data_IF_848726769808
#
_entry.id   IF_848726769808
#
_cell.length_a   1.000
_cell.length_b   1.000
_cell.length_c   1.000
_cell.angle_alpha   90.00
_cell.angle_beta   90.00
_cell.angle_gamma   90.00
#
_symmetry.space_group_name_H-M   'P 1'
#
loop_
_entity.id
_entity.type
_entity.pdbx_description
1 polymer ?
#
# COMPACT_ATOMS: atom_id res chain seq x y z
N UNK A 1 28.61 -29.12 11.74
CA UNK A 1 28.34 -28.46 12.72
C UNK A 1 29.00 -27.31 12.85
N UNK A 2 29.02 -25.79 12.00
CA UNK A 2 29.53 -25.04 11.97
C UNK A 2 29.10 -24.06 13.69
N UNK A 3 30.64 -24.03 14.46
CA UNK A 3 30.72 -22.97 15.89
C UNK A 3 29.75 -21.72 15.65
N UNK A 4 28.92 -21.14 16.51
CA UNK A 4 28.24 -20.10 16.48
C UNK A 4 29.39 -19.00 16.49
N UNK A 5 30.50 -19.66 17.29
CA UNK A 5 31.11 -18.19 17.39
C UNK A 5 31.93 -18.05 15.96
N UNK A 6 31.62 -18.77 15.03
CA UNK A 6 32.33 -18.18 13.34
C UNK A 6 31.01 -17.36 12.98
N UNK A 7 30.08 -17.52 12.96
CA UNK A 7 28.64 -17.03 12.25
C UNK A 7 28.63 -15.38 13.50
N UNK A 8 29.38 -15.38 14.79
CA UNK A 8 29.28 -13.74 14.95
C UNK A 8 30.51 -12.61 14.73
N UNK A 9 31.38 -13.79 14.08
CA UNK A 9 32.78 -12.98 13.57
C UNK A 9 32.56 -12.42 12.17
N UNK A 10 31.72 -13.25 11.16
CA UNK A 10 30.69 -13.07 9.92
C UNK A 10 29.49 -11.95 10.20
N UNK A 11 29.28 -11.16 11.14
CA UNK A 11 28.09 -10.45 11.37
C UNK A 11 28.06 -9.13 11.01
N UNK A 12 29.67 -8.81 11.11
CA UNK A 12 29.92 -7.18 11.14
C UNK A 12 29.45 -6.93 9.68
N UNK A 13 30.53 -7.66 8.52
CA UNK A 13 30.60 -7.77 7.29
C UNK A 13 29.70 -7.45 6.73
N UNK A 14 28.56 -8.91 6.87
CA UNK A 14 27.48 -9.38 6.50
C UNK A 14 26.34 -8.01 6.37
N UNK A 15 26.77 -7.29 7.79
CA UNK A 15 25.33 -6.35 7.87
C UNK A 15 26.05 -5.45 7.05
N UNK A 16 27.30 -4.98 7.05
CA UNK A 16 27.60 -3.69 6.33
C UNK A 16 27.41 -3.83 5.00
N UNK A 17 27.77 -5.28 4.51
CA UNK A 17 27.26 -5.34 2.97
C UNK A 17 25.79 -5.88 2.63
N UNK A 18 25.22 -5.96 3.83
CA UNK A 18 23.36 -5.78 2.75
C UNK A 18 22.76 -4.22 3.17
N UNK A 19 23.16 -3.07 4.13
CA UNK A 19 23.39 -2.19 4.08
C UNK A 19 24.04 -1.40 3.82
N UNK A 20 24.06 -1.12 2.30
CA UNK A 20 24.56 0.08 1.51
C UNK A 20 24.81 1.07 2.26
N UNK A 21 25.37 2.16 1.73
CA UNK A 21 25.82 3.44 2.39
C UNK A 21 24.88 5.14 2.01
N UNK A 22 23.50 4.24 1.93
CA UNK A 22 22.10 5.17 2.41
C UNK A 22 21.89 4.92 3.99
N UNK A 23 21.98 5.86 4.49
CA UNK A 23 21.30 5.83 5.89
C UNK A 23 20.11 5.35 6.30
N UNK A 24 19.98 4.09 5.64
CA UNK A 24 18.81 3.06 5.54
C UNK A 24 18.45 2.53 6.96
N UNK A 25 17.72 3.67 7.49
CA UNK A 25 16.55 3.34 8.62
C UNK A 25 15.83 1.55 8.73
N UNK A 26 17.07 1.20 9.40
CA UNK A 26 16.30 -0.26 9.42
C UNK A 26 14.80 -0.39 9.88
N UNK A 27 13.99 -0.91 9.12
CA UNK A 27 13.05 -0.90 9.30
C UNK A 27 11.73 -0.54 7.88
N UNK A 28 10.52 0.50 8.11
CA UNK A 28 9.37 0.22 7.48
C UNK A 28 9.14 2.05 7.49
N UNK A 29 9.64 2.87 6.38
CA UNK A 29 9.58 4.04 6.40
C UNK A 29 8.37 4.88 6.11
N UNK A 30 7.70 5.16 7.42
CA UNK A 30 6.30 5.74 7.62
C UNK A 30 5.63 6.67 6.41
N UNK A 31 6.76 7.86 6.29
CA UNK A 31 6.72 8.50 5.31
C UNK A 31 6.12 7.93 3.68
N UNK A 32 7.32 7.17 3.19
CA UNK A 32 7.33 6.03 2.31
C UNK A 32 5.49 5.68 1.65
N UNK A 33 5.02 4.86 3.42
CA UNK A 33 3.94 4.37 3.80
C UNK A 33 2.24 5.38 3.45
N UNK A 34 2.77 6.22 4.08
CA UNK A 34 1.86 7.57 4.22
C UNK A 34 1.59 8.22 2.42
N UNK A 35 2.51 8.29 1.86
CA UNK A 35 2.91 8.60 0.34
C UNK A 35 1.51 7.88 -0.46
N UNK A 36 2.10 6.29 -0.16
CA UNK A 36 1.64 5.59 -1.05
C UNK A 36 -0.12 5.23 -0.51
N UNK A 37 -0.34 5.64 0.81
CA UNK A 37 -1.76 5.85 1.20
C UNK A 37 -2.81 6.90 0.13
N UNK A 38 -1.51 7.93 0.29
CA UNK A 38 -2.56 9.27 0.01
C UNK A 38 -2.61 8.74 -1.76
N UNK A 39 -1.62 8.39 -2.48
CA UNK A 39 -1.97 8.05 -3.82
C UNK A 39 -3.01 7.27 -4.19
N UNK A 40 -3.21 6.10 -3.33
CA UNK A 40 -4.51 5.53 -3.81
C UNK A 40 -5.86 6.31 -3.23
N UNK A 41 -5.83 6.47 -2.02
CA UNK A 41 -6.99 7.92 -1.98
C UNK A 41 -7.31 8.58 -3.13
N UNK A 42 -6.73 9.28 -3.53
CA UNK A 42 -6.52 9.89 -4.70
C UNK A 42 -6.92 9.17 -6.18
N UNK A 43 -6.41 8.31 -6.34
CA UNK A 43 -6.72 7.80 -7.52
C UNK A 43 -8.25 7.02 -7.18
N UNK A 44 -8.35 6.50 -6.07
CA UNK A 44 -10.01 6.22 -5.34
C UNK A 44 -10.96 7.06 -5.78
N UNK A 45 -11.18 8.26 -5.31
CA UNK A 45 -11.88 9.49 -5.92
C UNK A 45 -11.86 9.36 -7.28
N UNK A 46 -10.49 9.36 -8.13
CA UNK A 46 -11.03 10.08 -9.33
C UNK A 46 -11.38 9.26 -10.12
N UNK A 47 -11.10 7.31 -10.03
CA UNK A 47 -11.99 6.36 -10.31
C UNK A 47 -13.34 6.49 -10.06
N UNK A 48 -14.27 6.80 -8.63
CA UNK A 48 -15.42 7.08 -8.45
C UNK A 48 -16.29 7.95 -9.07
N UNK A 49 -15.34 9.66 -9.44
CA UNK A 49 -15.95 10.45 -10.19
C UNK A 49 -15.92 10.29 -11.70
N UNK A 50 -15.58 9.06 -12.09
CA UNK A 50 -15.88 8.68 -13.90
C UNK A 50 -17.00 8.66 -13.78
N UNK A 51 -17.70 9.87 -15.09
CA UNK A 51 -18.80 10.11 -15.45
C UNK A 51 -19.39 9.01 -16.58
N UNK A 52 -20.65 7.91 -16.09
CA UNK A 52 -21.77 6.88 -16.80
C UNK A 52 -22.44 7.43 -17.48
N UNK A 53 -22.52 8.83 -17.44
CA UNK A 53 -24.18 8.82 -17.53
C UNK A 53 -24.14 9.15 -19.32
N UNK A 54 -23.13 9.72 -20.08
CA UNK A 54 -23.39 9.51 -21.45
C UNK A 54 -23.16 8.14 -22.34
N UNK A 55 -23.30 7.33 -21.52
CA UNK A 55 -23.49 6.12 -22.18
C UNK A 55 -25.29 5.53 -21.87
N UNK A 56 -25.53 5.86 -20.79
CA UNK A 56 -27.11 5.93 -20.64
C UNK A 56 -27.74 6.83 -21.68
N UNK A 57 -27.20 7.63 -21.55
CA UNK A 57 -28.22 8.52 -22.59
C UNK A 57 -27.77 8.97 -24.02
N UNK A 58 -27.09 7.60 -24.64
CA UNK A 58 -26.66 7.90 -26.15
C UNK A 58 -27.67 8.06 -27.00
N UNK A 59 -28.03 9.07 -27.71
CA UNK A 59 -29.20 9.63 -28.77
C UNK A 59 -29.19 8.54 -29.62
N UNK A 60 -30.98 8.94 -30.03
CA UNK A 60 -30.63 7.52 -31.44
C UNK A 60 -31.79 6.29 -31.57
N UNK A 61 -31.92 5.84 -32.72
CA UNK A 61 -32.89 4.85 -32.75
C UNK A 61 -31.84 3.64 -32.06
N UNK A 62 -33.15 2.84 -31.50
CA UNK A 62 -32.59 1.42 -30.98
C UNK A 62 -32.02 0.55 -32.18
N UNK A 63 -30.51 0.47 -31.83
CA UNK A 63 -29.72 -0.42 -33.10
C UNK A 63 -28.88 -1.25 -31.92
N UNK A 64 -28.51 -2.13 -32.47
CA UNK A 64 -27.87 -3.06 -31.71
C UNK A 64 -26.32 -2.23 -31.36
N UNK A 65 -25.98 -1.33 -31.66
CA UNK A 65 -25.00 -0.58 -31.28
C UNK A 65 -25.26 0.48 -30.24
N UNK A 66 -26.63 1.48 -30.14
CA UNK A 66 -27.16 2.47 -29.07
C UNK A 66 -27.21 1.49 -27.91
N UNK A 67 -27.88 0.16 -28.19
CA UNK A 67 -28.49 -0.37 -27.16
C UNK A 67 -27.39 -0.70 -26.58
N UNK A 68 -26.01 -1.84 -27.09
CA UNK A 68 -24.91 -2.15 -26.34
C UNK A 68 -24.44 -1.02 -25.83
N UNK A 69 -24.06 0.27 -26.29
CA UNK A 69 -23.37 1.26 -25.70
C UNK A 69 -24.03 1.31 -24.10
N UNK A 70 -25.60 1.31 -24.25
CA UNK A 70 -26.64 1.80 -22.67
C UNK A 70 -26.01 0.61 -22.11
N UNK A 71 -26.02 -0.30 -22.50
CA UNK A 71 -25.98 -1.87 -21.47
C UNK A 71 -24.64 -1.92 -21.02
N UNK A 72 -23.14 -1.09 -21.39
CA UNK A 72 -21.97 -1.27 -20.54
C UNK A 72 -22.47 0.01 -19.37
N UNK A 73 -23.18 1.06 -19.57
CA UNK A 73 -22.98 2.06 -18.35
C UNK A 73 -22.83 1.30 -16.57
N UNK A 74 -23.80 0.75 -15.98
CA UNK A 74 -23.96 -0.21 -14.96
C UNK A 74 -23.02 -0.95 -14.96
N UNK A 75 -22.38 -1.79 -15.56
CA UNK A 75 -21.48 -2.69 -15.25
C UNK A 75 -20.25 -1.95 -15.23
N UNK A 76 -20.23 -0.57 -15.85
CA UNK A 76 -18.73 0.17 -15.95
C UNK A 76 -18.51 0.82 -14.38
N UNK A 77 -19.80 1.42 -14.26
CA UNK A 77 -19.94 2.38 -13.03
C UNK A 77 -19.54 0.87 -11.75
N UNK A 78 -20.28 -0.28 -11.56
CA UNK A 78 -20.49 -1.14 -10.82
C UNK A 78 -18.87 -1.41 -10.62
N UNK A 79 -17.88 -1.77 -11.91
CA UNK A 79 -16.60 -1.74 -11.76
C UNK A 79 -15.64 -0.82 -11.21
N UNK A 80 -16.04 0.43 -11.42
CA UNK A 80 -15.11 1.34 -11.01
C UNK A 80 -15.01 1.86 -9.44
N UNK A 81 -16.30 1.61 -9.06
CA UNK A 81 -17.14 1.66 -7.47
C UNK A 81 -16.14 0.24 -6.75
N UNK A 82 -16.26 -0.94 -7.22
CA UNK A 82 -15.31 -2.22 -6.64
C UNK A 82 -14.21 -1.74 -6.48
N UNK A 83 -13.36 -0.97 -7.76
CA UNK A 83 -11.86 -0.51 -7.92
C UNK A 83 -11.32 0.47 -6.96
N UNK A 84 -12.07 1.42 -6.34
CA UNK A 84 -12.85 3.03 -5.52
C UNK A 84 -12.51 2.15 -4.71
N UNK A 85 -13.04 1.31 -3.85
CA UNK A 85 -13.23 0.47 -2.79
C UNK A 85 -12.64 -0.04 -2.16
N UNK A 86 -11.74 -0.97 -3.28
CA UNK A 86 -10.69 -2.17 -2.76
C UNK A 86 -9.69 -1.10 -2.65
N UNK A 87 -8.97 -0.05 -3.42
CA UNK A 87 -7.67 1.13 -3.04
C UNK A 87 -8.28 1.85 -1.77
N UNK A 88 -9.30 2.60 -1.00
CA UNK A 88 -9.42 2.69 -0.21
C UNK A 88 -9.40 1.99 1.21
N UNK A 89 -10.26 0.52 1.08
CA UNK A 89 -9.66 -0.67 1.88
C UNK A 89 -8.16 -0.69 1.94
N UNK A 90 -7.28 -0.87 0.83
CA UNK A 90 -6.06 -1.10 1.01
C UNK A 90 -5.50 0.02 1.52
N UNK A 91 -5.58 1.42 1.89
CA UNK A 91 -5.16 2.22 2.28
C UNK A 91 -5.35 2.59 3.70
N UNK A 92 -6.57 2.19 4.44
CA UNK A 92 -7.15 1.89 6.03
C UNK A 92 -6.29 0.75 6.14
N UNK A 93 -6.07 -0.25 5.82
CA UNK A 93 -5.52 -1.49 6.15
C UNK A 93 -3.85 -0.92 6.17
N UNK A 94 -3.23 -0.62 4.83
CA UNK A 94 -1.55 0.33 5.26
C UNK A 94 -1.38 1.41 6.48
N UNK A 95 -2.04 1.55 6.31
CA UNK A 95 -2.10 3.39 7.39
C UNK A 95 -2.07 2.31 8.76
N UNK A 96 -3.09 1.01 8.95
CA UNK A 96 -3.43 0.43 10.54
C UNK A 96 -2.41 -0.62 10.51
N UNK A 97 -1.53 -0.83 9.91
CA UNK A 97 -0.45 -1.77 9.31
C UNK A 97 1.05 -0.84 9.73
N UNK A 98 1.20 0.41 9.57
CA UNK A 98 1.74 1.51 9.59
C UNK A 98 2.10 1.76 11.45
N UNK A 99 0.94 2.09 11.79
CA UNK A 99 0.97 2.52 13.18
C UNK A 99 1.03 1.02 13.98
N UNK A 100 0.49 0.21 13.88
CA UNK A 100 1.37 -1.19 14.57
C UNK A 100 2.39 -1.08 14.02
N UNK A 101 3.12 -1.25 13.40
CA UNK A 101 4.62 -1.61 12.97
C UNK A 101 5.40 -0.02 14.25
N UNK A 102 5.17 0.86 14.01
CA UNK A 102 5.96 1.71 15.05
C UNK A 102 5.35 1.71 16.34
N UNK A 103 4.10 1.06 16.65
CA UNK A 103 4.26 0.89 18.14
C UNK A 103 4.98 -0.76 18.39
N UNK A 104 5.28 -1.61 17.60
CA UNK A 104 6.07 -2.61 17.88
C UNK A 104 7.41 -2.08 17.83
N UNK A 105 8.40 -1.29 16.85
CA UNK A 105 9.62 -0.47 17.02
C UNK A 105 9.41 -0.04 18.45
N UNK A 106 8.85 0.75 19.40
CA UNK A 106 9.18 1.76 19.66
C UNK A 106 8.97 0.58 21.21
N UNK A 107 7.67 -0.40 20.80
CA UNK A 107 8.34 -1.25 22.22
C UNK A 107 9.54 -2.53 22.33
N UNK A 108 9.81 -2.42 21.17
CA UNK A 108 11.21 -3.22 21.35
C UNK A 108 12.15 -2.39 21.51
N UNK A 109 12.42 -1.46 21.42
CA UNK A 109 13.52 -0.30 21.48
C UNK A 109 13.89 0.13 23.13
N UNK A 110 12.14 0.18 23.39
CA UNK A 110 12.30 -0.11 25.51
C UNK A 110 12.73 -0.95 26.12
N UNK A 111 12.20 -1.90 24.73
CA UNK A 111 12.84 -3.06 25.75
C UNK A 111 14.64 -3.43 25.62
N UNK A 112 15.15 -2.47 24.48
CA UNK A 112 16.60 -2.94 24.63
C UNK A 112 17.05 -2.05 25.45
N UNK A 113 16.57 -0.74 25.81
CA UNK A 113 16.95 0.09 26.59
C UNK A 113 17.21 -0.21 27.93
N UNK A 114 16.32 -1.00 28.54
CA UNK A 114 16.05 -1.81 30.01
C UNK A 114 17.57 -3.19 30.16
N UNK A 115 18.08 -3.27 29.19
CA UNK A 115 19.36 -4.18 28.86
C UNK A 115 19.90 -3.70 29.27
N UNK A 116 20.85 -4.68 30.24
CA UNK A 116 21.81 -3.77 31.49
C UNK A 116 23.66 -3.84 30.47
N UNK A 117 23.76 -2.89 30.33
CA UNK A 117 24.63 -1.98 29.22
C UNK A 117 26.44 -2.71 30.16
N UNK A 118 26.53 -4.32 29.09
CA UNK A 118 27.75 -4.40 29.52
C UNK A 118 29.02 -4.18 29.13
#
# INVERSE_FOLDING_TARGET
MTPLSHLLTMLPDTIERVFGDDDTLFGIDPDELAGICAGWRERARFIADIPWDGLEQVDGPPTRVTTALRSLAEPSRAAADSIADRLLAMSVALQQFSADAQASDAAAGRAFDLLPQR
#
